data_IF_801791924727
#
_entry.id   IF_801791924727
#
_cell.length_a   1.000
_cell.length_b   1.000
_cell.length_c   1.000
_cell.angle_alpha   90.00
_cell.angle_beta   90.00
_cell.angle_gamma   90.00
#
_symmetry.space_group_name_H-M   'P 1'
#
loop_
_entity.id
_entity.type
_entity.pdbx_description
1 polymer ?
#
# COMPACT_ATOMS: atom_id res chain seq x y z
N UNK A 1 14.21 17.19 -15.62
CA UNK A 1 15.67 16.25 -15.43
C UNK A 1 16.12 15.59 -14.32
N UNK A 2 15.24 16.06 -12.91
CA UNK A 2 15.38 15.20 -11.37
C UNK A 2 14.62 14.11 -11.63
N UNK A 3 13.60 13.78 -12.93
CA UNK A 3 12.56 12.58 -12.68
C UNK A 3 13.11 11.86 -13.52
N UNK A 4 13.90 12.49 -14.55
CA UNK A 4 15.05 11.15 -16.10
C UNK A 4 15.77 10.30 -15.27
N UNK A 5 17.04 11.01 -14.41
CA UNK A 5 18.04 10.65 -13.46
C UNK A 5 17.19 9.05 -12.42
N UNK A 6 16.27 9.71 -11.83
CA UNK A 6 15.66 8.42 -10.75
C UNK A 6 15.21 7.66 -11.38
N UNK A 7 14.44 7.99 -12.46
CA UNK A 7 14.06 6.36 -13.46
C UNK A 7 15.29 5.69 -14.28
N UNK A 8 16.45 6.51 -13.94
CA UNK A 8 17.60 5.52 -14.37
C UNK A 8 18.25 4.79 -13.30
N UNK A 9 18.24 5.56 -12.69
CA UNK A 9 19.56 4.81 -11.27
C UNK A 9 18.57 4.88 -9.99
N UNK A 10 17.44 4.55 -9.86
CA UNK A 10 16.41 4.27 -8.56
C UNK A 10 15.12 3.76 -9.34
N UNK A 11 15.03 2.48 -9.00
CA UNK A 11 13.79 1.78 -9.44
C UNK A 11 12.55 1.96 -8.40
N UNK A 12 12.90 2.14 -6.96
CA UNK A 12 12.17 2.55 -6.34
C UNK A 12 11.76 3.65 -6.08
N UNK A 13 11.86 5.18 -7.03
CA UNK A 13 11.03 5.99 -6.51
C UNK A 13 9.84 6.19 -8.12
N UNK A 14 9.68 5.05 -8.32
CA UNK A 14 8.55 4.82 -9.43
C UNK A 14 8.75 3.91 -10.56
N UNK A 15 8.01 4.73 -11.38
CA UNK A 15 8.19 3.44 -12.51
C UNK A 15 9.55 3.88 -13.55
N UNK A 16 10.73 2.65 -13.72
CA UNK A 16 11.52 2.74 -14.67
C UNK A 16 11.48 3.29 -15.72
N UNK A 17 12.65 4.04 -16.95
CA UNK A 17 12.47 4.00 -17.84
C UNK A 17 11.84 2.92 -18.73
N UNK A 18 12.46 1.75 -18.66
CA UNK A 18 11.91 0.82 -19.42
C UNK A 18 9.94 0.21 -19.13
N UNK A 19 9.68 0.23 -17.94
CA UNK A 19 8.45 0.54 -17.74
C UNK A 19 7.83 1.38 -18.57
N UNK A 20 8.09 2.86 -18.32
CA UNK A 20 7.55 4.05 -19.12
C UNK A 20 7.08 3.83 -20.57
N UNK A 21 8.26 3.02 -21.43
CA UNK A 21 8.24 2.56 -22.70
C UNK A 21 7.27 1.49 -23.09
N UNK A 22 7.12 0.79 -22.01
CA UNK A 22 6.48 -0.50 -22.33
C UNK A 22 4.80 0.13 -22.15
N UNK A 23 4.73 1.12 -21.03
CA UNK A 23 3.57 1.15 -20.72
C UNK A 23 2.84 2.53 -21.38
N UNK A 24 3.75 2.70 -22.52
CA UNK A 24 3.18 3.69 -23.33
C UNK A 24 2.96 2.84 -24.33
N UNK A 25 3.91 2.00 -25.05
CA UNK A 25 3.90 1.08 -26.17
C UNK A 25 2.06 0.13 -26.45
N UNK A 26 2.06 -0.40 -24.95
CA UNK A 26 1.30 -1.30 -24.71
C UNK A 26 0.15 -0.83 -23.54
N UNK A 27 0.30 -0.38 -22.71
CA UNK A 27 -1.01 0.28 -21.53
C UNK A 27 -1.92 0.84 -22.15
N UNK A 28 -3.16 0.14 -21.93
CA UNK A 28 -4.22 0.54 -21.63
C UNK A 28 -4.70 1.29 -20.07
N UNK A 29 -5.04 2.16 -19.80
CA UNK A 29 -5.09 2.57 -18.55
C UNK A 29 -6.64 2.49 -18.19
N UNK A 30 -6.74 1.60 -17.19
CA UNK A 30 -8.43 1.27 -16.01
C UNK A 30 -8.39 1.96 -15.56
N UNK A 31 -7.56 2.58 -14.48
CA UNK A 31 -8.06 3.55 -13.31
C UNK A 31 -7.14 4.55 -12.57
N UNK A 32 -7.29 5.12 -11.24
CA UNK A 32 -6.66 5.62 -10.66
C UNK A 32 -6.87 5.24 -9.20
N UNK A 33 -6.76 4.62 -8.04
CA UNK A 33 -6.90 5.22 -6.84
C UNK A 33 -7.02 6.71 -5.88
N UNK A 34 -7.43 5.96 -4.75
CA UNK A 34 -7.61 7.42 -4.40
C UNK A 34 -5.71 8.36 -3.88
N UNK A 35 -5.31 6.81 -3.78
CA UNK A 35 -3.22 7.54 -3.31
C UNK A 35 -2.76 8.09 -4.63
N UNK A 36 -3.34 7.69 -5.72
CA UNK A 36 -3.30 8.67 -6.99
C UNK A 36 -1.99 7.53 -7.90
N UNK A 37 -2.35 5.94 -7.50
CA UNK A 37 -1.55 5.36 -8.34
C UNK A 37 -2.40 4.70 -9.61
N UNK A 38 -1.77 4.71 -10.37
CA UNK A 38 -2.56 4.34 -11.77
C UNK A 38 -2.24 3.15 -12.25
N UNK A 39 -3.51 2.56 -12.73
CA UNK A 39 -3.39 0.99 -13.10
C UNK A 39 -3.91 0.50 -14.24
N UNK A 40 -2.73 -0.29 -14.71
CA UNK A 40 -2.79 -0.38 -16.50
C UNK A 40 -2.96 -1.99 -16.84
N UNK A 41 -3.74 -1.89 -17.93
CA UNK A 41 -3.64 -3.56 -18.66
C UNK A 41 -3.01 -3.67 -20.13
N UNK A 42 -2.64 -4.74 -20.34
CA UNK A 42 -2.25 -4.86 -21.80
C UNK A 42 -1.30 -6.20 -21.87
N UNK A 43 -1.73 -6.55 -23.50
CA UNK A 43 -1.23 -7.67 -23.95
C UNK A 43 -1.52 -9.02 -23.07
N UNK A 44 -1.13 -9.96 -22.98
CA UNK A 44 -1.75 -11.58 -22.22
C UNK A 44 -0.21 -12.25 -21.87
N UNK A 45 -0.85 -12.77 -20.73
CA UNK A 45 -0.10 -13.97 -20.01
C UNK A 45 0.60 -14.98 -20.66
N UNK A 46 1.03 -15.38 -20.18
CA UNK A 46 1.51 -16.85 -20.67
C UNK A 46 0.19 -17.96 -20.55
N UNK A 47 -0.63 -17.88 -19.46
CA UNK A 47 -1.66 -18.51 -19.09
C UNK A 47 -3.13 -17.44 -20.31
N UNK A 48 -3.09 -16.46 -20.85
CA UNK A 48 -4.08 -15.98 -21.31
C UNK A 48 -4.84 -15.03 -20.93
N UNK A 49 -4.31 -14.71 -19.64
CA UNK A 49 -5.80 -13.50 -18.92
C UNK A 49 -4.18 -12.01 -19.47
N UNK A 50 -5.38 -11.17 -19.21
CA UNK A 50 -4.69 -9.57 -19.72
C UNK A 50 -3.64 -9.01 -18.75
N UNK A 51 -2.18 -8.92 -18.86
CA UNK A 51 -1.23 -8.39 -17.81
C UNK A 51 -1.79 -6.96 -17.44
N UNK A 52 -1.94 -7.33 -16.13
CA UNK A 52 -1.83 -5.95 -15.05
C UNK A 52 -0.77 -6.03 -14.74
N UNK A 53 -0.96 -4.42 -14.29
CA UNK A 53 0.40 -3.38 -13.54
C UNK A 53 -0.19 -2.15 -13.12
N UNK A 54 0.45 -1.68 -12.16
CA UNK A 54 0.34 -0.43 -11.79
C UNK A 54 2.03 0.53 -11.24
N UNK A 55 1.55 1.76 -11.66
CA UNK A 55 2.66 2.90 -12.01
C UNK A 55 2.23 3.57 -10.46
N UNK A 56 2.98 3.53 -9.43
CA UNK A 56 2.72 4.59 -8.19
C UNK A 56 2.81 5.84 -8.00
N UNK A 57 2.23 6.21 -7.45
CA UNK A 57 2.23 7.88 -7.10
C UNK A 57 3.48 8.55 -5.99
N UNK A 58 4.72 7.89 -6.34
CA UNK A 58 5.89 8.33 -5.82
C UNK A 58 6.73 7.30 -5.62
N UNK A 59 6.78 6.65 -3.88
CA UNK A 59 7.48 5.63 -3.84
C UNK A 59 7.12 4.20 -4.02
N UNK A 60 7.36 3.00 -4.68
CA UNK A 60 7.01 1.97 -5.16
C UNK A 60 7.01 1.00 -3.98
N UNK A 61 5.84 1.60 -3.77
CA UNK A 61 5.20 0.23 -2.12
C UNK A 61 4.77 -0.48 -2.80
N UNK A 62 4.49 -2.01 -2.51
CA UNK A 62 3.58 -2.78 -2.65
C UNK A 62 2.16 -3.05 -1.90
N UNK A 63 2.64 -2.54 -0.74
CA UNK A 63 1.72 -2.58 0.24
C UNK A 63 0.40 -1.57 0.02
N UNK A 64 0.83 -0.49 -0.85
CA UNK A 64 0.30 0.98 -1.07
C UNK A 64 -0.83 0.56 -1.84
N UNK A 65 -1.05 -0.63 -2.63
CA UNK A 65 -2.25 -0.84 -3.66
C UNK A 65 -3.36 -1.10 -2.50
N UNK A 66 -4.90 -0.13 -2.89
CA UNK A 66 -5.92 -0.54 -1.80
C UNK A 66 -6.53 -1.38 -1.88
N UNK A 67 -7.80 -2.72 -1.11
CA UNK A 67 -8.27 -3.23 -0.80
C UNK A 67 -9.17 -4.06 -2.90
N UNK A 68 -9.44 -2.99 -2.95
CA UNK A 68 -9.89 -3.28 -4.37
C UNK A 68 -9.27 -3.61 -5.26
N UNK A 69 -8.59 -2.89 -5.51
CA UNK A 69 -7.19 -2.64 -6.82
C UNK A 69 -6.47 -3.75 -6.25
N UNK A 70 -5.79 -4.13 -5.43
CA UNK A 70 -5.38 -5.61 -5.19
C UNK A 70 -6.42 -6.65 -5.18
N UNK A 71 -7.40 -6.76 -5.33
CA UNK A 71 -8.31 -7.66 -5.59
C UNK A 71 -8.31 -8.22 -7.35
N UNK A 72 -8.56 -6.68 -7.71
CA UNK A 72 -8.43 -6.53 -9.85
C UNK A 72 -6.34 -6.82 -10.13
N UNK A 73 -6.03 -6.39 -9.53
CA UNK A 73 -4.42 -6.87 -9.76
C UNK A 73 -3.82 -8.47 -9.60
N UNK A 74 -4.60 -8.61 -8.66
CA UNK A 74 -3.91 -10.95 -8.55
C UNK A 74 -4.86 -11.43 -8.96
N UNK A 75 -6.19 -10.95 -10.11
CA UNK A 75 -7.02 -11.89 -10.93
C UNK A 75 -7.90 -12.35 -9.81
N UNK A 76 -8.45 -11.87 -8.71
CA UNK A 76 -9.01 -12.08 -7.75
C UNK A 76 -11.09 -11.48 -7.97
N UNK A 77 -10.43 -10.99 -8.89
CA UNK A 77 -11.59 -10.16 -9.76
C UNK A 77 -11.28 -9.65 -10.67
N UNK A 78 -12.69 -9.99 -11.55
CA UNK A 78 -12.14 -9.54 -13.39
C UNK A 78 -12.45 -8.59 -13.43
N UNK A 79 -13.52 -7.41 -12.28
CA UNK A 79 -13.71 -6.13 -12.66
C UNK A 79 -13.04 -4.91 -11.79
N UNK A 80 -12.42 -3.83 -12.37
CA UNK A 80 -11.90 -3.28 -11.88
C UNK A 80 -12.70 -2.44 -10.94
N UNK A 81 -12.10 -1.80 -9.66
CA UNK A 81 -13.03 -1.06 -8.60
C UNK A 81 -13.20 0.50 -9.33
N UNK A 82 -12.63 0.79 -10.91
CA UNK A 82 -13.54 2.19 -11.35
C UNK A 82 -14.87 1.64 -12.36
N UNK A 83 -14.91 0.53 -11.65
CA UNK A 83 -16.20 0.14 -12.80
C UNK A 83 -17.18 -0.63 -12.07
N UNK A 84 -16.71 -0.61 -10.29
CA UNK A 84 -17.91 -0.95 -9.49
C UNK A 84 -17.97 0.41 -8.79
N UNK A 85 -19.78 0.64 -8.30
CA UNK A 85 -20.38 0.91 -7.40
C UNK A 85 -19.95 1.38 -6.13
N UNK A 86 -19.07 0.68 -6.02
CA UNK A 86 -18.97 0.26 -4.34
C UNK A 86 -18.88 1.58 -3.21
N UNK A 87 -19.41 1.56 -2.39
CA UNK A 87 -19.37 2.75 -1.40
C UNK A 87 -18.67 1.93 -0.05
N UNK A 88 -17.84 2.65 0.69
CA UNK A 88 -17.41 2.64 1.79
C UNK A 88 -18.53 2.63 2.96
N UNK A 89 -17.99 1.72 3.84
CA UNK A 89 -19.00 1.70 5.21
C UNK A 89 -18.49 2.55 5.99
N UNK A 90 -19.29 3.03 7.11
CA UNK A 90 -19.02 3.92 8.30
C UNK A 90 -18.19 3.18 9.06
N UNK A 91 -17.90 2.51 9.50
CA UNK A 91 -16.86 1.43 10.35
C UNK A 91 -15.60 1.13 9.51
N UNK A 92 -15.48 1.69 7.84
CA UNK A 92 -14.63 1.14 7.00
C UNK A 92 -13.48 1.97 7.30
N UNK A 93 -12.25 1.26 7.57
CA UNK A 93 -10.99 2.34 7.73
C UNK A 93 -10.67 2.35 6.22
N UNK A 94 -9.92 3.77 5.99
CA UNK A 94 -8.78 4.82 5.00
C UNK A 94 -8.02 2.88 4.61
N UNK A 95 -7.60 3.36 3.72
CA UNK A 95 -6.22 2.19 3.40
C UNK A 95 -5.09 2.59 3.95
N UNK A 96 -4.20 1.98 4.54
CA UNK A 96 -2.97 2.48 4.53
C UNK A 96 -1.87 1.35 4.53
N UNK A 97 -0.50 1.87 3.78
CA UNK A 97 0.22 1.23 3.32
C UNK A 97 1.22 0.56 4.61
N UNK A 98 1.77 0.09 4.50
CA UNK A 98 2.48 -1.14 5.48
C UNK A 98 3.63 0.07 6.15
N UNK A 99 3.91 0.53 7.38
CA UNK A 99 4.78 1.29 8.34
C UNK A 99 5.57 0.56 8.95
N UNK A 100 5.88 -0.89 8.62
CA UNK A 100 7.14 -1.49 9.31
C UNK A 100 8.20 -0.82 8.96
N UNK A 101 9.21 -0.72 10.03
CA UNK A 101 10.44 -0.12 10.12
C UNK A 101 10.24 1.63 9.95
N UNK A 102 9.13 2.22 9.71
CA UNK A 102 9.00 3.77 10.07
C UNK A 102 8.71 4.35 11.53
N UNK A 103 8.57 5.50 11.72
CA UNK A 103 8.45 5.73 12.94
C UNK A 103 6.79 5.34 13.65
N UNK A 104 6.27 5.21 12.71
CA UNK A 104 4.26 5.23 12.42
C UNK A 104 4.14 3.49 12.72
N UNK A 105 5.40 3.03 13.13
CA UNK A 105 4.98 1.16 13.17
C UNK A 105 3.93 0.88 14.42
N UNK A 106 2.82 0.33 13.71
CA UNK A 106 2.17 -0.33 15.13
C UNK A 106 3.06 -0.88 16.44
N UNK A 107 2.71 -0.83 17.24
CA UNK A 107 3.51 -1.15 18.47
C UNK A 107 2.61 -1.25 19.30
N UNK A 108 2.62 -2.95 20.54
CA UNK A 108 2.05 -3.36 21.14
C UNK A 108 2.07 -2.70 22.36
N UNK A 109 0.85 -2.50 22.73
CA UNK A 109 1.01 -2.32 24.56
C UNK A 109 1.82 -2.95 25.80
N UNK A 110 2.62 -2.30 25.87
CA UNK A 110 3.92 -3.07 26.65
C UNK A 110 5.20 -3.40 25.86
N UNK A 111 5.17 -2.67 24.77
CA UNK A 111 6.64 -3.04 23.86
C UNK A 111 7.55 -2.21 24.48
N UNK A 112 8.72 -2.63 24.86
CA UNK A 112 9.87 -1.83 24.96
C UNK A 112 10.29 -0.62 23.94
N UNK A 113 9.69 -0.76 22.80
CA UNK A 113 9.82 0.09 21.83
C UNK A 113 9.35 1.31 21.73
N UNK A 114 7.84 1.15 23.13
CA UNK A 114 6.75 2.06 23.33
C UNK A 114 7.54 3.20 24.40
N UNK A 115 7.80 3.90 24.40
CA UNK A 115 7.34 5.40 25.51
C UNK A 115 6.11 5.20 26.21
N UNK A 116 5.99 4.57 27.18
CA UNK A 116 4.86 4.57 27.36
C UNK A 116 4.57 3.75 28.88
N UNK A 117 3.64 3.65 29.58
CA UNK A 117 3.38 2.99 30.74
C UNK A 117 3.29 1.74 30.87
N UNK A 118 4.24 0.44 31.42
CA UNK A 118 3.64 -0.41 31.52
C UNK A 118 2.41 -1.03 31.37
N UNK A 119 1.80 -2.01 30.45
CA UNK A 119 0.23 -2.30 30.57
C UNK A 119 -0.13 -2.70 32.04
N UNK A 120 -1.02 -2.35 32.61
CA UNK A 120 -1.85 -2.46 33.76
C UNK A 120 -2.20 -3.75 33.74
N UNK A 121 -1.50 -5.31 34.31
CA UNK A 121 -1.75 -6.09 34.46
C UNK A 121 -2.92 -6.03 35.45
N UNK A 122 -3.79 -7.07 35.18
CA UNK A 122 -5.11 -7.38 36.40
C UNK A 122 -5.00 -7.44 37.58
N UNK A 123 -3.39 -8.11 37.68
CA UNK A 123 -2.63 -8.63 38.46
C UNK A 123 -1.36 -7.92 39.34
N UNK A 124 -1.08 -6.93 38.93
CA UNK A 124 0.20 -6.56 39.27
C UNK A 124 -0.24 -5.80 40.70
N UNK A 125 0.51 -6.47 41.75
CA UNK A 125 0.79 -6.10 42.87
C UNK A 125 0.74 -4.58 42.93
N UNK A 126 0.11 -3.75 43.79
CA UNK A 126 0.08 -2.73 44.57
C UNK A 126 0.81 -2.51 45.42
N UNK A 127 2.05 -2.00 45.28
CA UNK A 127 2.94 -1.73 46.16
C UNK A 127 2.30 -0.72 47.03
N UNK A 128 2.60 -1.13 48.67
CA UNK A 128 2.11 -0.25 49.71
C UNK A 128 3.25 0.56 49.76
N UNK A 129 2.64 1.76 50.02
CA UNK A 129 3.43 3.37 49.75
C UNK A 129 2.93 3.58 51.00
N UNK A 130 4.37 4.26 52.16
CA UNK A 130 4.20 4.39 53.49
C UNK A 130 4.07 5.89 53.52
N UNK A 131 3.16 6.28 54.00
CA UNK A 131 2.80 8.10 54.60
C UNK A 131 2.12 8.47 53.56
N UNK A 132 0.76 8.81 54.44
CA UNK A 132 0.19 9.88 53.86
C UNK A 132 0.36 11.32 54.72
#
# INVERSE_FOLDING_TARGET
MKTLLTQIFTWWNGQTIGTRFHTWRFGKKVGQDELGNTYYEGGTTSWGMPRRWVIYNGYAEASAIPPGWHGWMHYRTDVPPSQESYVAREWQKPHQPNLTGLSKAYRPQGSLAVAGERPRVTGDYDAWTPGN
#
